data_IF_109898168990
#
_entry.id   IF_109898168990
#
_cell.length_a   1.000
_cell.length_b   1.000
_cell.length_c   1.000
_cell.angle_alpha   90.00
_cell.angle_beta   90.00
_cell.angle_gamma   90.00
#
_symmetry.space_group_name_H-M   'P 1'
#
loop_
_entity.id
_entity.type
_entity.pdbx_description
1 polymer ?
#
# COMPACT_ATOMS: atom_id res chain seq x y z
N UNK A 1 14.07 27.63 -4.83
CA UNK A 1 14.10 26.43 -4.15
C UNK A 1 15.47 25.86 -3.67
N UNK A 2 16.22 25.37 -2.91
CA UNK A 2 17.48 25.23 -2.39
C UNK A 2 16.80 23.57 -2.65
N UNK A 3 17.95 23.18 -4.01
CA UNK A 3 17.44 21.89 -4.28
C UNK A 3 17.93 20.98 -3.16
N UNK A 4 16.75 20.34 -3.04
CA UNK A 4 16.99 18.87 -1.58
C UNK A 4 17.80 17.85 -2.35
N UNK A 5 19.12 17.30 -1.72
CA UNK A 5 19.48 16.12 -2.49
C UNK A 5 18.89 15.08 -2.07
N UNK A 6 18.22 14.32 -2.50
CA UNK A 6 17.17 13.00 -2.47
C UNK A 6 18.86 11.65 -1.69
N UNK A 7 17.96 11.45 -0.55
CA UNK A 7 18.84 10.17 0.00
C UNK A 7 18.09 8.70 0.12
N UNK A 8 18.55 7.77 -0.14
CA UNK A 8 18.12 6.21 0.05
C UNK A 8 17.22 6.11 0.72
N UNK A 9 17.01 6.79 2.13
CA UNK A 9 16.19 6.51 3.09
C UNK A 9 14.75 7.18 2.59
N UNK A 10 15.08 8.18 2.19
CA UNK A 10 13.56 9.00 1.39
C UNK A 10 12.99 8.61 0.14
N UNK A 11 13.84 7.78 -0.51
CA UNK A 11 13.43 7.03 -1.69
C UNK A 11 13.02 5.54 -1.40
N UNK A 12 13.28 5.03 -0.85
CA UNK A 12 12.69 3.52 -0.13
C UNK A 12 11.44 3.32 -0.06
N UNK A 13 10.51 4.16 0.68
CA UNK A 13 9.18 3.99 0.44
C UNK A 13 8.30 4.16 -0.89
N UNK A 14 9.09 4.94 -1.97
CA UNK A 14 8.59 5.20 -3.27
C UNK A 14 8.60 3.76 -4.59
N UNK A 15 10.54 3.01 -3.87
CA UNK A 15 10.71 2.19 -4.75
C UNK A 15 9.88 0.87 -4.81
N UNK A 16 8.95 0.49 -5.70
CA UNK A 16 8.47 -0.89 -5.33
C UNK A 16 9.36 -1.85 -6.20
N UNK A 17 10.14 -1.49 -7.38
CA UNK A 17 10.73 -2.80 -8.12
C UNK A 17 12.41 -1.72 -7.72
N UNK A 18 13.10 -2.95 -7.45
CA UNK A 18 14.80 -3.16 -7.91
C UNK A 18 15.10 -4.21 -8.34
N UNK A 19 15.49 -4.04 -9.97
CA UNK A 19 16.04 -5.66 -10.62
C UNK A 19 17.28 -4.97 -10.49
N UNK A 20 18.27 -5.49 -10.31
CA UNK A 20 19.95 -5.55 -10.34
C UNK A 20 20.30 -6.13 -11.36
N UNK A 21 20.21 -5.93 -12.59
CA UNK A 21 21.19 -6.25 -13.69
C UNK A 21 22.30 -6.39 -13.23
N UNK A 22 22.90 -7.60 -13.02
CA UNK A 22 24.24 -7.88 -12.30
C UNK A 22 25.51 -8.15 -14.00
N UNK A 23 24.59 -8.04 -14.87
CA UNK A 23 25.54 -8.63 -16.17
C UNK A 23 25.68 -6.77 -17.09
N UNK A 24 24.30 -6.31 -16.60
CA UNK A 24 24.51 -4.74 -17.84
C UNK A 24 25.24 -4.18 -16.49
N UNK A 25 25.75 -3.97 -15.06
CA UNK A 25 26.28 -3.50 -14.07
C UNK A 25 24.90 -2.43 -13.80
N UNK A 26 23.57 -2.48 -14.11
CA UNK A 26 22.48 -1.89 -13.97
C UNK A 26 21.68 -1.96 -12.74
N UNK A 27 21.39 -0.85 -12.03
CA UNK A 27 19.80 -0.93 -11.10
C UNK A 27 19.18 -0.20 -12.41
N UNK A 28 17.56 -1.04 -12.40
CA UNK A 28 16.55 -0.56 -12.86
C UNK A 28 15.27 -0.76 -11.67
N UNK A 29 15.03 0.60 -11.30
CA UNK A 29 14.15 1.01 -10.31
C UNK A 29 12.87 1.53 -11.11
N UNK A 30 11.65 1.02 -10.29
CA UNK A 30 9.82 1.23 -10.58
C UNK A 30 9.96 2.00 -9.58
N UNK A 31 9.70 3.96 -9.52
CA UNK A 31 9.56 4.64 -8.56
C UNK A 31 7.74 4.80 -8.39
N UNK A 32 7.46 4.59 -7.46
CA UNK A 32 5.59 4.83 -7.26
C UNK A 32 5.56 5.66 -6.21
N UNK A 33 4.48 6.82 -6.73
CA UNK A 33 4.14 7.42 -5.88
C UNK A 33 2.99 7.44 -5.49
N UNK A 34 3.11 7.71 -3.96
CA UNK A 34 2.80 7.34 -2.51
C UNK A 34 1.38 7.26 -2.83
N UNK A 35 0.97 8.60 -3.40
CA UNK A 35 -0.45 8.99 -3.57
C UNK A 35 -1.33 9.12 -4.64
N UNK A 36 -0.46 8.30 -5.75
CA UNK A 36 -1.24 8.44 -6.81
C UNK A 36 -0.89 6.91 -7.56
N UNK A 37 -0.23 6.14 -7.33
CA UNK A 37 0.72 5.37 -7.33
C UNK A 37 1.00 4.85 -8.93
N UNK A 38 1.39 6.33 -9.73
CA UNK A 38 2.45 6.61 -11.06
C UNK A 38 3.45 5.90 -10.74
N UNK A 39 3.93 5.04 -11.81
CA UNK A 39 4.78 4.16 -11.90
C UNK A 39 5.76 5.24 -12.58
N UNK A 40 7.46 5.27 -12.62
CA UNK A 40 8.24 5.87 -12.93
C UNK A 40 9.26 5.16 -13.25
N UNK A 41 9.23 4.43 -13.99
CA UNK A 41 10.55 3.62 -14.46
C UNK A 41 11.74 4.56 -14.66
N UNK A 42 12.48 3.93 -14.20
CA UNK A 42 14.05 5.10 -14.17
C UNK A 42 15.17 3.77 -14.04
N UNK A 43 16.68 3.80 -15.20
CA UNK A 43 17.44 3.05 -14.18
C UNK A 43 18.64 4.00 -14.53
N UNK A 44 20.23 3.38 -13.83
CA UNK A 44 21.00 3.52 -13.91
C UNK A 44 21.98 2.72 -13.80
N UNK A 45 23.52 2.68 -14.48
CA UNK A 45 24.64 1.88 -14.54
C UNK A 45 25.22 2.09 -12.78
N UNK A 46 25.45 1.05 -12.22
CA UNK A 46 26.18 0.84 -11.26
C UNK A 46 27.76 0.57 -11.81
N UNK A 47 28.61 1.65 -11.77
CA UNK A 47 30.15 1.63 -12.01
C UNK A 47 31.04 0.37 -11.36
N UNK A 48 30.98 -0.73 -12.02
CA UNK A 48 31.39 -1.93 -11.40
C UNK A 48 32.63 -2.55 -12.59
N UNK A 49 33.64 -3.07 -12.38
CA UNK A 49 34.76 -3.48 -12.59
C UNK A 49 34.57 -4.67 -13.33
N UNK A 50 35.27 -4.98 -14.53
CA UNK A 50 34.58 -6.14 -15.17
C UNK A 50 34.89 -7.28 -14.99
N UNK A 51 33.85 -8.30 -15.57
CA UNK A 51 33.69 -9.87 -15.23
C UNK A 51 32.20 -10.36 -15.96
N UNK A 52 32.07 -10.87 -16.73
CA UNK A 52 30.60 -11.64 -17.92
C UNK A 52 30.06 -13.24 -17.36
N UNK A 53 29.27 -13.11 -17.78
CA UNK A 53 28.62 -14.28 -17.75
C UNK A 53 27.08 -14.49 -17.54
N UNK A 54 26.20 -14.70 -17.80
CA UNK A 54 24.94 -15.34 -18.05
C UNK A 54 23.77 -16.62 -16.84
N UNK A 55 23.33 -15.71 -16.37
CA UNK A 55 21.24 -15.59 -16.53
C UNK A 55 20.79 -17.45 -16.09
N UNK A 56 19.72 -17.01 -15.45
CA UNK A 56 18.48 -17.76 -15.54
C UNK A 56 17.14 -17.32 -14.61
N UNK A 57 16.29 -16.74 -14.95
CA UNK A 57 15.22 -17.48 -14.21
C UNK A 57 13.22 -16.78 -15.05
N UNK A 58 12.69 -17.81 -15.73
CA UNK A 58 11.02 -16.86 -16.06
C UNK A 58 10.79 -17.27 -14.66
N UNK A 59 9.66 -16.44 -14.53
CA UNK A 59 8.29 -16.02 -13.62
C UNK A 59 7.20 -16.64 -13.94
N UNK A 60 7.06 -17.84 -12.86
CA UNK A 60 5.05 -18.13 -12.57
C UNK A 60 4.14 -16.90 -12.07
N UNK A 61 3.05 -17.11 -12.44
CA UNK A 61 2.09 -16.40 -12.34
C UNK A 61 1.23 -16.12 -11.03
N UNK A 62 2.02 -15.78 -10.25
CA UNK A 62 1.66 -15.52 -8.60
C UNK A 62 0.64 -14.58 -8.18
N UNK A 63 -0.49 -14.65 -8.96
CA UNK A 63 -1.40 -13.99 -8.51
C UNK A 63 -1.40 -12.32 -8.49
N UNK A 64 -2.22 -11.90 -9.41
CA UNK A 64 -2.13 -10.53 -9.60
C UNK A 64 -3.50 -9.79 -8.36
N UNK A 65 -4.01 -10.52 -7.16
CA UNK A 65 -4.56 -10.12 -6.45
C UNK A 65 -2.79 -9.76 -5.34
N UNK A 66 -2.40 -10.80 -5.07
CA UNK A 66 -0.56 -10.05 -4.46
C UNK A 66 -0.30 -9.20 -4.43
N UNK A 67 -0.47 -8.86 -5.66
CA UNK A 67 -0.14 -7.10 -6.44
C UNK A 67 -0.64 -5.99 -5.92
N UNK A 68 -2.26 -6.27 -6.01
CA UNK A 68 -3.17 -5.35 -5.38
C UNK A 68 -2.94 -5.02 -4.00
N UNK A 69 -3.03 -6.53 -2.61
CA UNK A 69 -2.83 -6.06 -1.22
C UNK A 69 -2.04 -5.42 -0.94
N UNK A 70 -0.64 -6.08 -1.87
CA UNK A 70 0.66 -5.08 -1.48
C UNK A 70 0.53 -3.49 -2.22
N UNK A 71 -0.05 -3.12 -3.03
CA UNK A 71 0.02 -1.84 -3.56
C UNK A 71 -1.20 -1.13 -2.35
N UNK A 72 -2.33 -1.29 -2.24
CA UNK A 72 -3.06 -1.04 -1.41
C UNK A 72 -2.17 -0.72 0.06
N UNK A 73 -1.58 -2.13 0.52
CA UNK A 73 -0.72 -2.22 1.98
C UNK A 73 0.18 -0.42 1.76
N UNK A 74 0.99 -0.65 0.59
CA UNK A 74 1.50 1.00 0.17
C UNK A 74 1.68 2.09 0.10
N UNK A 75 0.06 2.38 -0.44
CA UNK A 75 -0.93 3.29 -0.04
C UNK A 75 -1.11 3.41 1.68
N UNK A 76 -1.94 2.64 1.89
CA UNK A 76 -1.82 2.98 3.27
C UNK A 76 -1.06 3.32 4.55
N UNK A 77 0.20 2.64 4.18
CA UNK A 77 1.08 2.50 5.53
C UNK A 77 2.05 4.08 5.17
N UNK A 78 1.96 4.63 3.90
CA UNK A 78 2.59 5.73 3.68
C UNK A 78 1.56 7.15 4.45
N UNK A 79 0.17 6.89 4.36
CA UNK A 79 -0.39 7.91 5.82
C UNK A 79 0.15 7.48 7.06
N UNK A 80 0.73 6.84 7.60
CA UNK A 80 0.97 6.74 9.06
C UNK A 80 2.14 7.26 9.74
N UNK A 81 2.26 8.03 10.85
CA UNK A 81 2.83 8.94 10.81
C UNK A 81 4.33 8.05 11.26
N UNK A 82 5.56 8.71 10.81
CA UNK A 82 6.42 8.17 10.43
C UNK A 82 7.21 7.75 11.96
N UNK A 83 7.15 8.63 12.94
CA UNK A 83 7.08 8.49 14.83
C UNK A 83 6.26 6.18 14.89
N UNK A 84 5.58 6.08 14.73
CA UNK A 84 4.96 5.10 14.73
C UNK A 84 5.79 4.24 13.96
N UNK A 85 6.88 4.74 12.66
CA UNK A 85 7.50 3.64 12.08
C UNK A 85 8.97 3.31 12.27
N UNK A 86 9.60 4.21 13.05
CA UNK A 86 10.90 4.18 13.68
C UNK A 86 10.95 3.22 14.57
N UNK A 87 10.20 2.50 15.34
CA UNK A 87 10.17 1.54 16.80
C UNK A 87 9.97 -0.12 15.76
N UNK A 88 9.98 0.17 14.10
CA UNK A 88 9.49 -0.57 13.23
C UNK A 88 11.13 -1.31 12.72
N UNK A 89 11.94 -0.28 12.01
CA UNK A 89 12.93 -0.31 11.50
C UNK A 89 13.70 -1.05 12.15
N UNK A 90 14.20 -1.03 13.64
CA UNK A 90 15.14 -1.81 14.75
C UNK A 90 14.61 -3.35 14.44
N UNK A 91 13.35 -3.80 13.93
CA UNK A 91 12.65 -5.54 14.58
C UNK A 91 13.06 -6.18 12.87
N UNK A 92 13.18 -5.32 11.55
CA UNK A 92 12.41 -6.58 10.19
C UNK A 92 14.24 -6.22 9.89
N UNK A 93 15.08 -6.14 10.13
CA UNK A 93 16.53 -6.12 9.29
C UNK A 93 16.97 -7.55 9.60
N UNK A 94 16.65 -8.25 10.40
CA UNK A 94 17.10 -9.46 10.33
C UNK A 94 16.83 -10.83 9.64
N UNK A 95 15.35 -10.89 8.55
CA UNK A 95 15.00 -11.84 8.30
C UNK A 95 15.16 -12.45 7.02
N UNK A 96 16.27 -11.17 6.02
CA UNK A 96 16.01 -12.11 5.02
C UNK A 96 17.65 -12.39 4.13
N UNK A 97 18.59 -12.89 4.52
CA UNK A 97 19.80 -13.33 4.73
C UNK A 97 20.14 -14.85 4.91
N UNK A 98 20.34 -15.56 4.09
CA UNK A 98 20.76 -17.05 4.03
C UNK A 98 21.66 -17.07 2.81
N UNK A 99 22.68 -17.81 2.33
CA UNK A 99 23.38 -18.05 2.41
C UNK A 99 24.19 -17.47 0.62
N UNK A 100 25.20 -18.17 0.46
CA UNK A 100 25.78 -18.35 -0.87
C UNK A 100 27.20 -17.10 -1.35
N UNK A 101 28.43 -17.62 -1.41
CA UNK A 101 29.65 -17.02 -1.28
C UNK A 101 29.60 -16.38 -3.20
N UNK A 102 29.78 -15.53 -3.57
CA UNK A 102 29.84 -14.91 -4.62
C UNK A 102 30.06 -13.60 -4.99
N UNK A 103 30.71 -12.41 -5.59
CA UNK A 103 31.02 -11.62 -5.10
C UNK A 103 29.83 -10.40 -5.40
N UNK A 104 29.43 -9.76 -4.29
CA UNK A 104 28.24 -9.25 -4.39
C UNK A 104 28.22 -8.00 -4.57
N UNK A 105 27.49 -6.91 -5.51
CA UNK A 105 27.23 -5.54 -5.48
C UNK A 105 26.68 -5.75 -3.98
N UNK A 106 27.38 -4.88 -3.61
CA UNK A 106 26.76 -4.19 -2.09
C UNK A 106 25.67 -3.16 -1.88
N UNK A 107 25.25 -3.37 -0.81
CA UNK A 107 23.81 -2.89 -0.41
C UNK A 107 24.09 -1.32 -0.92
N UNK A 108 25.18 -0.87 -0.32
CA UNK A 108 25.62 0.71 -0.73
C UNK A 108 25.97 0.65 -1.81
N UNK A 109 26.12 0.05 -2.95
CA UNK A 109 26.37 0.37 -4.35
C UNK A 109 24.95 0.15 -5.35
N UNK A 110 23.72 -0.70 -4.86
CA UNK A 110 22.74 -0.72 -5.43
C UNK A 110 21.74 0.51 -4.26
N UNK A 111 21.70 0.76 -3.57
CA UNK A 111 21.12 2.30 -2.58
C UNK A 111 21.25 3.70 -3.57
N UNK A 112 23.10 3.61 -3.80
CA UNK A 112 23.35 4.68 -4.34
C UNK A 112 23.36 5.05 -5.84
N UNK A 113 22.84 3.51 -6.35
CA UNK A 113 22.34 3.32 -8.05
C UNK A 113 20.79 3.26 -8.01
N UNK A 114 20.34 3.20 -6.97
CA UNK A 114 18.67 3.65 -7.11
C UNK A 114 18.80 5.19 -6.68
N UNK A 115 19.38 6.32 -5.92
CA UNK A 115 19.39 7.37 -5.91
C UNK A 115 19.78 8.19 -7.14
N UNK A 116 20.71 7.30 -7.90
CA UNK A 116 21.26 7.98 -8.88
C UNK A 116 19.73 7.92 -10.12
N UNK A 117 19.26 6.65 -10.37
CA UNK A 117 18.40 6.61 -11.25
C UNK A 117 17.15 7.34 -10.71
N UNK A 118 17.13 7.58 -9.61
CA UNK A 118 15.70 9.06 -9.28
C UNK A 118 15.97 10.12 -10.04
N UNK A 119 18.08 10.69 -9.61
CA UNK A 119 17.60 11.54 -9.84
C UNK A 119 17.70 12.25 -11.42
N UNK A 120 17.56 10.96 -12.29
CA UNK A 120 17.60 10.82 -13.51
C UNK A 120 15.74 11.49 -13.89
N UNK A 121 15.05 10.97 -13.08
CA UNK A 121 13.33 11.28 -13.11
C UNK A 121 12.91 12.17 -12.18
N UNK A 122 13.67 13.12 -11.20
CA UNK A 122 13.48 13.89 -10.36
C UNK A 122 13.16 15.01 -10.44
N UNK A 123 12.27 15.51 -11.87
CA UNK A 123 12.05 16.50 -12.85
C UNK A 123 10.02 15.96 -12.54
N UNK A 124 10.06 14.44 -12.32
CA UNK A 124 8.90 14.27 -12.35
C UNK A 124 8.01 14.04 -11.12
N UNK A 125 8.48 14.33 -10.04
CA UNK A 125 8.33 14.30 -8.11
C UNK A 125 8.60 15.47 -7.84
N UNK A 126 7.80 16.50 -6.83
CA UNK A 126 7.86 17.69 -5.92
C UNK A 126 8.11 16.77 -5.00
N UNK A 127 9.03 17.85 -3.82
CA UNK A 127 8.81 17.61 -2.50
C UNK A 127 7.79 18.03 -1.65
N UNK A 128 7.03 16.75 -1.46
CA UNK A 128 5.65 17.44 -0.33
C UNK A 128 5.97 17.31 1.15
N UNK A 129 4.68 17.47 1.97
CA UNK A 129 4.55 17.46 3.47
C UNK A 129 5.37 16.04 3.80
N UNK A 130 4.86 14.96 3.13
CA UNK A 130 5.50 13.35 4.04
C UNK A 130 6.29 12.70 3.10
N UNK A 131 7.00 13.22 1.99
CA UNK A 131 8.20 13.18 1.10
C UNK A 131 7.66 13.24 -0.38
N UNK A 132 8.48 12.62 -1.29
CA UNK A 132 8.73 12.79 -2.80
C UNK A 132 6.97 11.62 -3.32
N UNK A 133 6.52 13.33 -4.04
CA UNK A 133 4.89 12.95 -4.58
C UNK A 133 5.31 13.05 -6.19
N UNK A 134 4.67 12.59 -7.20
CA UNK A 134 4.55 13.20 -8.58
C UNK A 134 4.43 14.40 -8.75
N UNK A 135 4.81 15.42 -9.45
CA UNK A 135 4.68 16.67 -9.71
C UNK A 135 3.14 16.80 -10.05
N UNK A 136 2.41 15.78 -11.00
CA UNK A 136 1.02 16.21 -11.58
C UNK A 136 -0.18 16.04 -10.30
N UNK A 137 0.47 15.70 -9.04
CA UNK A 137 -0.33 15.71 -7.91
C UNK A 137 -0.69 16.85 -7.29
N UNK A 138 -0.29 18.10 -7.69
CA UNK A 138 -0.44 19.25 -6.52
C UNK A 138 -1.54 19.70 -7.02
N UNK A 139 -2.52 19.15 -8.24
CA UNK A 139 -4.06 19.60 -8.45
C UNK A 139 -4.96 18.28 -7.82
N UNK A 140 -5.68 18.35 -6.87
CA UNK A 140 -7.38 18.18 -6.56
C UNK A 140 -7.88 16.96 -7.04
N UNK A 141 -7.31 15.52 -7.07
CA UNK A 141 -8.10 14.61 -7.34
C UNK A 141 -7.68 13.73 -6.68
N UNK A 142 -7.18 13.92 -5.51
CA UNK A 142 -7.18 12.64 -4.42
C UNK A 142 -8.93 12.40 -3.93
N UNK A 143 -9.48 10.76 -4.26
CA UNK A 143 -10.51 11.00 -3.98
C UNK A 143 -10.52 10.69 -2.65
N UNK A 144 -12.11 10.15 -1.92
CA UNK A 144 -12.43 10.16 -0.80
C UNK A 144 -11.65 9.64 0.48
N UNK A 145 -11.65 8.41 -0.29
CA UNK A 145 -10.62 7.75 0.62
C UNK A 145 -8.92 8.15 1.29
N UNK A 146 -8.35 8.83 -0.20
CA UNK A 146 -7.14 9.45 0.38
C UNK A 146 -7.29 10.92 1.39
N UNK A 147 -7.95 11.92 0.58
CA UNK A 147 -8.56 13.11 1.85
C UNK A 147 -9.06 12.63 3.25
N UNK A 148 -9.86 11.41 3.49
CA UNK A 148 -9.73 11.16 4.88
C UNK A 148 -8.95 10.97 5.23
N UNK A 149 -7.73 9.86 4.58
CA UNK A 149 -6.22 9.46 5.21
C UNK A 149 -5.59 10.63 5.54
N UNK A 150 -5.35 11.52 4.86
CA UNK A 150 -4.74 12.80 5.31
C UNK A 150 -5.46 14.41 6.11
N UNK A 151 -7.12 14.19 6.27
CA UNK A 151 -7.51 14.91 7.54
C UNK A 151 -7.26 14.45 8.73
N UNK A 152 -7.88 13.00 8.78
CA UNK A 152 -8.05 12.33 9.83
C UNK A 152 -6.65 10.96 9.93
N UNK A 153 -5.45 10.92 9.66
CA UNK A 153 -4.55 9.74 9.64
C UNK A 153 -4.56 9.23 11.27
N UNK A 154 -4.50 7.98 11.12
CA UNK A 154 -4.06 7.28 12.73
C UNK A 154 -2.79 7.63 13.01
N UNK A 155 -2.90 8.31 14.28
CA UNK A 155 -1.55 9.07 14.72
C UNK A 155 -1.13 8.19 16.19
N UNK A 156 -2.22 7.71 16.67
CA UNK A 156 -1.47 7.10 18.24
C UNK A 156 -1.29 5.56 18.31
N UNK A 157 -0.28 5.16 19.01
CA UNK A 157 -0.04 3.66 18.94
C UNK A 157 -1.47 2.64 19.42
N UNK A 158 -2.15 3.80 20.04
CA UNK A 158 -3.70 2.89 20.87
C UNK A 158 -4.70 2.96 19.74
N UNK A 159 -4.64 3.83 18.65
CA UNK A 159 -5.26 3.63 17.01
C UNK A 159 -5.06 2.49 16.44
N UNK A 160 -3.43 2.39 16.66
CA UNK A 160 -3.07 1.67 15.61
C UNK A 160 -2.88 0.06 16.07
N UNK A 161 -3.32 -0.11 17.23
CA UNK A 161 -3.62 -1.24 18.03
C UNK A 161 -4.75 -1.72 18.17
N UNK A 162 -5.70 -0.84 17.95
CA UNK A 162 -6.91 -1.46 18.08
C UNK A 162 -7.21 -1.69 16.29
N UNK A 163 -6.75 -1.01 15.05
CA UNK A 163 -7.22 -1.56 13.97
C UNK A 163 -6.38 -2.43 13.85
N UNK A 164 -5.09 -3.17 14.23
CA UNK A 164 -4.70 -4.08 14.22
C UNK A 164 -5.33 -5.21 14.53
N UNK A 165 -6.28 -5.04 15.48
CA UNK A 165 -6.95 -5.87 16.00
C UNK A 165 -8.69 -6.17 15.35
N UNK A 166 -8.94 -5.31 14.93
CA UNK A 166 -9.85 -4.97 14.15
C UNK A 166 -9.71 -5.74 12.97
N UNK A 167 -8.89 -5.61 12.10
CA UNK A 167 -8.01 -6.07 11.19
C UNK A 167 -7.72 -7.57 11.29
N UNK A 168 -7.40 -8.30 12.04
CA UNK A 168 -6.93 -9.67 12.64
C UNK A 168 -8.32 -10.08 12.57
N UNK A 169 -9.20 -9.69 13.35
CA UNK A 169 -10.35 -10.12 13.74
C UNK A 169 -11.42 -10.46 12.50
N UNK A 170 -11.12 -9.42 11.46
CA UNK A 170 -12.09 -10.01 10.21
C UNK A 170 -11.12 -10.84 9.52
N UNK A 171 -9.93 -10.89 9.19
CA UNK A 171 -9.22 -11.79 8.41
C UNK A 171 -9.46 -13.47 8.94
N UNK A 172 -9.99 -13.68 10.34
CA UNK A 172 -10.14 -14.82 11.15
C UNK A 172 -11.65 -15.55 11.01
N UNK A 173 -12.81 -14.19 10.40
CA UNK A 173 -13.84 -14.91 10.88
C UNK A 173 -14.13 -15.96 9.23
N UNK A 174 -13.24 -15.91 8.13
CA UNK A 174 -13.33 -16.63 6.99
C UNK A 174 -12.40 -17.42 7.49
N UNK A 175 -11.58 -17.75 8.38
CA UNK A 175 -10.28 -18.64 8.33
C UNK A 175 -9.12 -17.98 7.48
N UNK A 176 -8.03 -18.04 8.61
CA UNK A 176 -7.16 -16.82 7.64
C UNK A 176 -6.16 -17.38 6.55
N UNK A 177 -6.10 -16.80 5.32
CA UNK A 177 -5.70 -17.35 4.16
C UNK A 177 -4.23 -16.82 4.49
N UNK A 178 -3.55 -17.79 4.04
CA UNK A 178 -1.79 -17.20 3.59
C UNK A 178 -1.41 -15.76 3.37
N UNK A 179 -2.49 -15.12 2.56
CA UNK A 179 -2.73 -13.89 1.89
C UNK A 179 -2.86 -12.66 2.68
N UNK A 180 -3.71 -12.87 3.51
CA UNK A 180 -3.61 -12.16 4.32
C UNK A 180 -2.93 -12.15 6.03
N UNK A 181 -2.25 -13.33 5.82
CA UNK A 181 -1.59 -13.52 6.48
C UNK A 181 -0.32 -12.22 6.44
N UNK A 182 0.32 -12.68 4.98
CA UNK A 182 1.05 -11.64 4.16
C UNK A 182 0.58 -9.90 4.22
N UNK A 183 -0.83 -9.60 3.96
CA UNK A 183 -1.07 -8.32 4.42
C UNK A 183 -0.93 -8.07 6.36
N UNK A 184 -1.34 -9.27 6.67
CA UNK A 184 -1.14 -8.51 8.31
C UNK A 184 0.24 -8.46 8.69
N UNK A 185 1.20 -9.50 7.94
CA UNK A 185 2.67 -9.25 8.45
C UNK A 185 3.26 -7.78 8.08
N UNK A 186 2.67 -7.20 7.24
CA UNK A 186 3.20 -6.14 5.79
C UNK A 186 2.78 -4.90 7.36
N UNK A 187 1.72 -5.34 8.16
CA UNK A 187 1.13 -4.08 9.10
C UNK A 187 1.94 -4.25 9.93
N UNK A 188 2.09 -5.38 10.77
CA UNK A 188 2.41 -5.63 12.03
C UNK A 188 3.18 -4.33 12.40
N UNK A 189 4.29 -4.08 12.39
CA UNK A 189 4.86 -3.13 12.58
C UNK A 189 4.43 -2.00 13.35
N UNK A 190 3.77 -1.08 11.79
CA UNK A 190 2.93 0.28 12.16
C UNK A 190 1.71 0.14 12.37
N UNK A 191 0.95 -0.52 12.90
CA UNK A 191 0.38 -1.46 14.42
C UNK A 191 0.47 -1.43 15.27
N UNK A 192 1.92 -1.08 15.79
CA UNK A 192 1.85 -1.23 17.30
C UNK A 192 2.00 -2.46 17.63
N UNK A 193 2.79 -3.82 17.19
CA UNK A 193 2.76 -5.39 17.53
C UNK A 193 3.07 -6.53 16.57
N UNK A 194 3.76 -7.23 17.08
CA UNK A 194 3.80 -8.51 16.22
C UNK A 194 2.54 -8.55 14.98
N UNK A 195 2.14 -8.74 14.18
CA UNK A 195 1.33 -9.21 13.18
C UNK A 195 0.21 -10.53 13.78
N UNK A 196 1.50 -11.10 14.16
CA UNK A 196 0.98 -12.80 14.98
C UNK A 196 0.52 -12.27 16.09
N UNK A 197 0.85 -11.07 17.09
CA UNK A 197 0.30 -10.90 18.19
C UNK A 197 -1.18 -10.65 17.90
N UNK A 198 -1.47 -9.46 16.87
CA UNK A 198 -2.26 -8.72 16.36
C UNK A 198 -3.36 -10.23 15.93
N UNK A 199 -3.29 -10.87 15.45
CA UNK A 199 -3.98 -12.24 14.66
C UNK A 199 -4.38 -13.29 15.59
N UNK A 200 -3.72 -13.24 16.95
CA UNK A 200 -4.23 -13.88 18.05
C UNK A 200 -4.78 -13.47 19.08
N UNK A 201 -4.71 -11.42 19.33
CA UNK A 201 -5.56 -11.01 20.13
C UNK A 201 -6.85 -11.19 19.69
N UNK A 202 -7.87 -10.86 20.79
CA UNK A 202 -9.07 -10.88 21.04
C UNK A 202 -9.14 -9.65 19.99
N UNK A 203 -10.63 -10.06 19.47
CA UNK A 203 -11.17 -8.35 18.64
C UNK A 203 -11.48 -7.28 20.23
N UNK A 204 -11.15 -5.96 19.59
CA UNK A 204 -11.31 -5.06 20.76
C UNK A 204 -12.59 -4.89 20.85
N UNK A 205 -13.19 -4.72 22.18
CA UNK A 205 -14.11 -4.62 23.09
C UNK A 205 -15.04 -2.86 22.58
N UNK A 206 -16.55 -3.35 22.82
CA UNK A 206 -16.73 -2.26 22.52
C UNK A 206 -16.18 -0.54 23.44
N UNK A 207 -16.10 -1.02 24.50
CA UNK A 207 -15.09 0.35 25.27
C UNK A 207 -13.85 1.08 24.82
N UNK A 208 -13.31 0.10 24.25
CA UNK A 208 -11.75 -0.22 23.66
C UNK A 208 -12.45 0.47 22.09
N UNK A 209 -12.91 0.35 21.12
CA UNK A 209 -13.25 1.07 20.00
C UNK A 209 -13.99 2.30 20.52
N UNK A 210 -14.96 2.65 22.16
CA UNK A 210 -15.56 3.93 22.11
C UNK A 210 -13.87 4.87 22.41
N UNK A 211 -12.93 4.38 22.62
CA UNK A 211 -11.63 5.35 23.44
C UNK A 211 -10.76 5.87 22.02
N UNK A 212 -11.08 5.12 20.81
CA UNK A 212 -10.57 5.72 19.62
C UNK A 212 -10.83 7.48 19.59
N UNK A 213 -9.51 8.27 19.32
CA UNK A 213 -10.48 9.79 19.04
C UNK A 213 -11.20 9.59 18.36
N UNK A 214 -12.66 10.59 18.31
CA UNK A 214 -13.38 11.06 17.03
C UNK A 214 -12.87 11.16 15.73
N UNK A 215 -11.80 11.60 15.50
CA UNK A 215 -11.27 12.18 13.82
C UNK A 215 -11.06 10.74 13.62
N UNK A 216 -10.54 9.30 14.13
CA UNK A 216 -9.49 8.47 13.61
C UNK A 216 -10.74 7.53 13.36
N UNK A 217 -12.10 7.50 14.03
CA UNK A 217 -12.72 6.66 13.98
C UNK A 217 -13.12 6.16 12.66
N UNK A 218 -13.61 7.08 11.37
CA UNK A 218 -14.22 6.98 10.30
C UNK A 218 -12.79 6.32 9.44
N UNK A 219 -11.49 6.86 9.96
CA UNK A 219 -10.76 6.36 9.04
C UNK A 219 -10.50 4.68 9.18
N UNK A 220 -10.41 4.49 10.77
CA UNK A 220 -10.12 2.68 11.21
C UNK A 220 -10.99 2.14 10.74
N UNK A 221 -12.77 2.18 10.44
CA UNK A 221 -13.36 1.56 10.37
C UNK A 221 -12.96 1.54 8.50
N UNK A 222 -12.97 2.73 7.74
CA UNK A 222 -12.58 2.66 6.05
C UNK A 222 -11.41 1.60 5.91
N UNK A 223 -10.79 1.51 6.68
CA UNK A 223 -9.50 0.78 6.60
C UNK A 223 -9.40 -0.99 6.61
N UNK A 224 -10.45 -1.18 7.64
CA UNK A 224 -11.18 -2.58 7.86
C UNK A 224 -12.18 -2.73 6.72
N UNK A 225 -12.81 -2.17 6.12
CA UNK A 225 -13.46 -1.91 4.85
C UNK A 225 -12.60 -2.62 3.86
N UNK A 226 -11.71 -1.61 4.10
CA UNK A 226 -10.56 -2.06 2.66
C UNK A 226 -9.55 -2.90 2.49
N UNK A 227 -9.60 -4.16 3.68
CA UNK A 227 -9.04 -5.26 3.92
C UNK A 227 -10.13 -6.24 3.35
N UNK A 228 -11.27 -6.06 4.13
CA UNK A 228 -12.24 -6.95 3.74
C UNK A 228 -13.26 -6.94 2.47
N UNK A 229 -12.44 -6.30 1.60
CA UNK A 229 -12.55 -6.06 -0.04
C UNK A 229 -11.74 -6.29 -0.96
N UNK A 230 -10.26 -6.54 -0.09
CA UNK A 230 -9.20 -7.10 -1.21
C UNK A 230 -9.55 -8.72 -1.52
N UNK A 231 -9.67 -9.54 -0.80
CA UNK A 231 -10.29 -11.00 -0.99
C UNK A 231 -11.27 -11.15 -2.02
N UNK A 232 -12.25 -10.16 -2.46
CA UNK A 232 -13.42 -10.12 -3.91
C UNK A 232 -14.53 -10.85 -2.52
N UNK A 233 -14.69 -10.89 -2.03
CA UNK A 233 -15.64 -11.63 -1.02
C UNK A 233 -15.80 -11.48 0.18
N UNK A 234 -16.59 -10.30 0.30
CA UNK A 234 -16.82 -9.62 1.17
C UNK A 234 -18.09 -10.29 2.29
N UNK A 235 -18.20 -11.35 3.21
CA UNK A 235 -18.61 -12.41 3.47
C UNK A 235 -19.68 -12.01 4.43
N UNK A 236 -21.20 -12.29 4.40
CA UNK A 236 -22.44 -11.91 5.87
C UNK A 236 -21.32 -11.67 7.22
N UNK A 237 -20.86 -12.07 7.29
CA UNK A 237 -20.02 -12.50 8.83
C UNK A 237 -19.19 -11.06 9.37
N UNK A 238 -18.12 -11.06 8.19
CA UNK A 238 -17.25 -9.51 7.70
C UNK A 238 -18.47 -8.58 8.15
N UNK A 239 -19.17 -8.33 7.12
CA UNK A 239 -20.05 -7.07 6.97
C UNK A 239 -21.00 -7.15 8.23
N UNK A 240 -21.31 -8.13 8.88
CA UNK A 240 -22.10 -8.24 10.46
C UNK A 240 -21.16 -7.50 11.49
N UNK A 241 -19.81 -8.11 11.21
CA UNK A 241 -18.71 -7.32 12.47
C UNK A 241 -17.96 -6.21 12.14
N UNK A 242 -18.01 -5.75 11.22
CA UNK A 242 -17.70 -3.96 10.47
C UNK A 242 -18.82 -3.21 11.15
N UNK A 243 -20.27 -3.61 10.84
CA UNK A 243 -21.34 -2.87 11.39
C UNK A 243 -21.41 -2.93 12.51
N UNK A 244 -21.02 -4.17 13.80
CA UNK A 244 -21.23 -3.84 15.23
C UNK A 244 -20.00 -3.02 15.74
N UNK A 245 -18.33 -2.92 14.83
CA UNK A 245 -17.34 -2.24 14.92
C UNK A 245 -17.67 -0.37 14.69
N UNK A 246 -18.60 -0.52 13.69
CA UNK A 246 -19.14 1.07 13.11
C UNK A 246 -19.83 1.38 14.44
N UNK A 247 -20.88 0.71 15.08
CA UNK A 247 -21.60 0.77 16.30
C UNK A 247 -20.83 0.93 17.65
N UNK A 248 -20.24 0.52 17.64
CA UNK A 248 -19.01 0.45 18.70
C UNK A 248 -18.31 1.59 18.66
N UNK A 249 -17.71 2.06 17.94
CA UNK A 249 -17.04 3.25 17.21
C UNK A 249 -18.43 4.44 17.72
N UNK A 250 -19.36 4.39 17.64
CA UNK A 250 -20.46 5.55 17.60
C UNK A 250 -20.66 6.33 16.39
N UNK A 251 -20.54 5.99 14.98
CA UNK A 251 -20.62 5.97 14.01
C UNK A 251 -21.66 6.05 13.29
N UNK A 252 -23.18 6.14 12.67
CA UNK A 252 -23.99 6.87 12.48
C UNK A 252 -23.96 6.08 11.12
N UNK A 253 -24.80 5.47 10.74
CA UNK A 253 -25.39 4.85 9.01
C UNK A 253 -25.32 5.41 8.40
N UNK A 254 -24.67 6.72 8.04
CA UNK A 254 -24.45 7.70 7.04
C UNK A 254 -23.02 7.45 7.31
N UNK A 255 -21.99 7.48 8.09
CA UNK A 255 -20.86 7.99 7.81
C UNK A 255 -20.16 6.64 7.83
N UNK A 256 -20.81 5.24 8.25
CA UNK A 256 -20.47 3.86 7.82
C UNK A 256 -20.67 3.75 6.70
N UNK A 257 -21.87 3.94 5.84
CA UNK A 257 -21.95 3.66 4.12
C UNK A 257 -20.77 4.44 3.37
N UNK A 258 -20.43 5.92 4.00
CA UNK A 258 -19.41 6.53 3.53
C UNK A 258 -18.33 6.08 3.41
N UNK A 259 -17.89 5.41 4.76
CA UNK A 259 -16.30 4.90 4.63
C UNK A 259 -16.59 3.56 3.79
N UNK A 260 -17.47 3.13 3.93
CA UNK A 260 -17.77 1.38 3.08
C UNK A 260 -17.11 2.09 1.63
N UNK A 261 -18.21 3.04 0.74
CA UNK A 261 -18.32 3.83 -0.57
C UNK A 261 -16.77 4.18 -0.78
N UNK A 262 -16.02 4.71 0.11
CA UNK A 262 -14.64 5.46 -0.08
C UNK A 262 -13.64 4.19 -0.13
N UNK A 263 -13.83 3.04 0.50
CA UNK A 263 -12.95 2.06 0.62
C UNK A 263 -13.26 1.31 -0.38
N UNK A 264 -14.59 0.82 -1.14
CA UNK A 264 -14.69 0.38 -2.44
C UNK A 264 -14.07 0.88 -3.47
N UNK A 265 -14.45 2.22 -3.69
CA UNK A 265 -13.68 3.05 -4.69
C UNK A 265 -12.15 3.12 -4.56
N UNK A 266 -11.21 2.90 -3.47
CA UNK A 266 -9.96 2.93 -3.34
C UNK A 266 -9.82 1.50 -4.12
N UNK A 267 -10.32 0.51 -3.68
CA UNK A 267 -9.81 -0.50 -4.31
C UNK A 267 -9.96 -0.98 -5.64
N UNK A 268 -11.32 -0.38 -6.15
CA UNK A 268 -10.89 -0.29 -7.84
C UNK A 268 -10.27 0.26 -8.45
N UNK A 269 -9.93 1.71 -7.90
CA UNK A 269 -8.67 2.64 -8.22
C UNK A 269 -7.36 1.73 -8.37
N UNK A 270 -7.28 1.07 -7.33
CA UNK A 270 -5.56 0.30 -7.03
C UNK A 270 -5.68 -0.83 -7.79
N UNK A 271 -6.82 -1.27 -8.59
CA UNK A 271 -7.69 -2.58 -9.87
C UNK A 271 -6.97 -2.10 -10.58
N UNK A 272 -7.83 -1.10 -11.28
CA UNK A 272 -7.78 -0.30 -12.53
C UNK A 272 -6.26 0.11 -13.04
N UNK A 273 -5.72 0.53 -11.70
CA UNK A 273 -3.78 1.27 -12.21
C UNK A 273 -3.20 0.03 -12.10
N UNK A 274 -3.11 -1.25 -11.60
CA UNK A 274 -2.49 -2.63 -11.30
C UNK A 274 -2.48 -2.72 -13.19
N UNK A 275 -3.55 -2.92 -14.10
CA UNK A 275 -3.83 -3.59 -15.83
C UNK A 275 -3.29 -2.39 -16.09
N UNK A 276 -1.89 -2.38 -17.43
CA UNK A 276 -1.70 -1.44 -18.17
C UNK A 276 -2.00 -1.92 -19.01
N UNK A 277 -2.79 -2.82 -19.49
CA UNK A 277 -3.59 -2.92 -20.46
C UNK A 277 -4.87 -4.37 -19.89
N UNK A 278 -6.06 -3.85 -19.20
CA UNK A 278 -6.64 -4.72 -18.50
C UNK A 278 -7.85 -5.75 -19.53
N UNK A 279 -8.34 -6.91 -19.34
CA UNK A 279 -9.36 -7.60 -19.99
C UNK A 279 -10.35 -6.59 -19.36
N UNK A 280 -10.83 -5.98 -19.91
CA UNK A 280 -12.21 -5.45 -19.26
C UNK A 280 -13.26 -5.96 -19.02
N UNK A 281 -13.68 -7.45 -19.38
CA UNK A 281 -14.44 -8.53 -19.07
C UNK A 281 -14.31 -8.42 -17.51
N UNK A 282 -12.54 -9.07 -17.27
CA UNK A 282 -12.02 -9.52 -15.59
C UNK A 282 -12.65 -8.52 -14.92
N UNK A 283 -12.62 -7.17 -15.13
CA UNK A 283 -12.42 -5.94 -14.33
C UNK A 283 -13.86 -5.52 -13.98
N UNK A 284 -14.85 -5.81 -14.94
CA UNK A 284 -16.60 -6.17 -14.71
C UNK A 284 -16.91 -6.64 -14.10
N UNK A 285 -16.16 -8.21 -14.11
CA UNK A 285 -16.69 -9.29 -13.20
C UNK A 285 -16.55 -8.84 -11.60
N UNK A 286 -14.77 -8.56 -11.43
CA UNK A 286 -14.61 -8.27 -10.26
C UNK A 286 -15.75 -7.03 -9.28
N UNK A 287 -15.66 -5.87 -10.55
CA UNK A 287 -15.97 -4.73 -9.81
C UNK A 287 -18.01 -5.62 -9.54
N UNK A 288 -18.52 -5.83 -9.95
CA UNK A 288 -19.86 -6.85 -9.95
C UNK A 288 -19.50 -7.38 -8.30
N UNK A 289 -18.68 -8.16 -8.22
CA UNK A 289 -18.34 -9.05 -7.58
C UNK A 289 -18.00 -8.24 -5.44
N UNK A 290 -17.50 -6.74 -6.03
CA UNK A 290 -17.26 -5.89 -5.22
C UNK A 290 -18.80 -4.90 -4.78
N UNK A 291 -19.75 -5.43 -5.32
CA UNK A 291 -21.47 -4.98 -4.95
C UNK A 291 -21.68 -3.74 -6.40
N UNK A 292 -20.57 -3.51 -6.97
CA UNK A 292 -20.65 -2.51 -8.28
C UNK A 292 -21.69 -2.86 -9.23
N UNK A 293 -22.16 -1.32 -9.82
CA UNK A 293 -23.40 -1.69 -10.48
C UNK A 293 -21.66 -1.37 -11.88
N UNK A 294 -22.48 -1.97 -12.98
CA UNK A 294 -22.00 -1.58 -14.33
C UNK A 294 -21.44 -0.19 -14.73
N UNK A 295 -22.24 0.62 -14.42
CA UNK A 295 -21.89 2.17 -14.52
C UNK A 295 -21.30 2.73 -13.30
N UNK A 296 -21.04 2.60 -12.35
CA UNK A 296 -20.29 2.82 -11.40
C UNK A 296 -18.83 2.26 -11.77
N UNK A 297 -18.29 1.30 -11.97
CA UNK A 297 -17.20 1.20 -12.63
C UNK A 297 -16.88 1.77 -13.49
N UNK A 298 -17.57 1.99 -14.63
CA UNK A 298 -17.25 2.59 -15.57
C UNK A 298 -16.86 4.03 -15.49
N UNK A 299 -17.74 4.87 -14.70
CA UNK A 299 -17.57 6.11 -14.09
C UNK A 299 -15.91 6.05 -13.29
N UNK A 300 -15.80 5.34 -12.44
CA UNK A 300 -14.39 5.49 -12.02
C UNK A 300 -13.48 4.80 -13.27
N UNK A 301 -13.43 4.01 -13.89
CA UNK A 301 -12.35 3.87 -15.49
C UNK A 301 -12.65 5.06 -15.94
N UNK A 302 -13.76 5.96 -16.56
CA UNK A 302 -13.47 6.91 -17.29
C UNK A 302 -12.75 8.12 -16.41
N UNK A 303 -13.23 8.60 -14.62
CA UNK A 303 -12.31 9.94 -14.00
C UNK A 303 -10.76 8.73 -13.64
N UNK A 304 -10.59 7.74 -13.82
CA UNK A 304 -9.04 7.45 -13.55
C UNK A 304 -8.37 7.45 -15.28
N UNK A 305 -9.20 7.47 -16.14
CA UNK A 305 -8.61 7.51 -17.52
C UNK A 305 -8.33 9.00 -17.58
N UNK A 306 -9.22 9.85 -17.31
CA UNK A 306 -8.46 11.59 -17.13
C UNK A 306 -7.38 12.20 -16.25
N UNK A 307 -7.03 11.26 -15.58
CA UNK A 307 -6.26 11.41 -14.55
C UNK A 307 -4.94 11.12 -15.59
N UNK A 308 -4.52 10.22 -16.00
CA UNK A 308 -3.65 9.99 -16.81
C UNK A 308 -3.40 10.55 -18.52
N UNK A 309 -2.14 11.58 -18.63
CA UNK A 309 -1.58 12.43 -19.68
C UNK A 309 -1.79 11.73 -20.66
N UNK A 310 -2.81 12.30 -22.06
CA UNK A 310 -2.48 11.54 -23.04
C UNK A 310 -1.31 11.20 -23.29
N UNK A 311 -0.96 10.22 -24.19
CA UNK A 311 0.59 9.79 -24.39
C UNK A 311 0.54 11.15 -25.96
#
# INVERSE_FOLDING_TARGET
GMERQATYPQLAPLVRDIEVDRKAGQVRCIFVCPVTGRRVPSSHYIEHSDGVVDSVLDGVSTSFWYNLRRRVFGTVVSYFNPGLMRDVVEGTANSLLYRGDERFVSEAEVQAGVVKAFEAVRHEFEWGQQGWVAREVVEDFSGDFHRQMREFPIQTRYEAVTLGRVLGAVARLEGVAQSELSFLWQFGSPLGGDAEANLRSSPPSSVELSEVAPEAKATLLMLAWTLALVDEQLSPSERSYLKSVAEDLGLGREAEEAMQAAARQFVIEQLVDLDQQPDRAALKQMAQRLGYSLEEFERVVVRLKKRQPSP
#
